data_IF_148323610859
#
_entry.id   IF_148323610859
#
_cell.length_a   1.000
_cell.length_b   1.000
_cell.length_c   1.000
_cell.angle_alpha   90.00
_cell.angle_beta   90.00
_cell.angle_gamma   90.00
#
_symmetry.space_group_name_H-M   'P 1'
#
loop_
_entity.id
_entity.type
_entity.pdbx_description
1 polymer ?
#
# COMPACT_ATOMS: atom_id res chain seq x y z
N UNK A 1 0.45 15.82 -6.02
CA UNK A 1 0.05 14.22 -6.39
C UNK A 1 1.22 13.89 -5.51
N UNK A 2 0.96 13.06 -4.41
CA UNK A 2 2.26 12.47 -3.58
C UNK A 2 2.85 11.28 -4.64
N UNK A 3 4.24 11.55 -4.17
CA UNK A 3 4.98 10.02 -4.59
C UNK A 3 4.15 8.70 -4.33
N UNK A 4 3.57 8.52 -3.42
CA UNK A 4 2.81 7.17 -2.71
C UNK A 4 1.28 7.00 -4.38
N UNK A 5 0.70 8.37 -4.79
CA UNK A 5 -0.25 7.81 -5.80
C UNK A 5 0.59 7.58 -7.15
N UNK A 6 1.96 7.84 -7.45
CA UNK A 6 2.30 7.58 -8.65
C UNK A 6 3.23 5.83 -8.71
N UNK A 7 3.37 5.28 -7.35
CA UNK A 7 4.02 3.94 -7.22
C UNK A 7 2.53 2.94 -7.10
N UNK A 8 1.56 3.46 -6.76
CA UNK A 8 0.74 2.33 -6.47
C UNK A 8 0.03 2.01 -8.00
N UNK A 9 0.14 3.33 -8.57
CA UNK A 9 -0.14 2.91 -10.14
C UNK A 9 1.08 2.32 -10.80
N UNK A 10 1.80 2.55 -10.81
CA UNK A 10 3.08 1.84 -11.75
C UNK A 10 3.47 0.16 -11.29
N UNK A 11 3.32 -0.22 -10.06
CA UNK A 11 3.11 -1.43 -9.55
C UNK A 11 1.54 -1.92 -9.86
N UNK A 12 0.61 -1.28 -10.27
CA UNK A 12 -0.61 -1.95 -10.49
C UNK A 12 -0.88 -1.99 -11.83
N UNK A 13 0.18 -1.33 -13.37
CA UNK A 13 0.19 -0.78 -14.61
C UNK A 13 1.05 -2.53 -15.13
N UNK A 14 1.60 -2.97 -14.54
CA UNK A 14 2.01 -4.29 -14.64
C UNK A 14 0.92 -5.55 -15.38
N UNK A 15 0.80 -6.19 -16.38
CA UNK A 15 -0.38 -7.26 -16.57
C UNK A 15 -0.90 -8.18 -15.65
N UNK A 16 0.01 -8.54 -15.22
CA UNK A 16 -0.05 -9.49 -14.44
C UNK A 16 -0.45 -8.98 -13.09
N UNK A 17 0.11 -8.36 -12.26
CA UNK A 17 -0.37 -7.44 -11.26
C UNK A 17 -1.80 -7.35 -11.40
N UNK A 18 -2.07 -6.37 -12.37
CA UNK A 18 -3.20 -6.40 -12.59
C UNK A 18 -4.69 -6.96 -12.66
N UNK A 19 -3.93 -8.51 -13.35
CA UNK A 19 -4.71 -9.71 -13.12
C UNK A 19 -4.71 -10.64 -11.78
N UNK A 20 -4.11 -10.54 -11.59
CA UNK A 20 -4.05 -11.20 -9.82
C UNK A 20 -4.56 -10.25 -9.26
N UNK A 21 -4.71 -8.84 -9.05
CA UNK A 21 -5.69 -8.37 -8.28
C UNK A 21 -7.13 -8.25 -8.52
N UNK A 22 -7.31 -8.21 -9.75
CA UNK A 22 -8.54 -8.96 -10.09
C UNK A 22 -9.09 -9.90 -9.87
N UNK A 23 -8.56 -11.11 -10.07
CA UNK A 23 -8.76 -12.44 -9.87
C UNK A 23 -9.14 -12.62 -8.28
N UNK A 24 -8.28 -11.81 -7.47
CA UNK A 24 -8.24 -12.33 -5.72
C UNK A 24 -9.24 -11.37 -4.98
N UNK A 25 -9.49 -9.85 -5.96
CA UNK A 25 -10.26 -9.56 -5.10
C UNK A 25 -11.64 -9.38 -5.70
N UNK A 26 -11.41 -9.44 -6.59
CA UNK A 26 -13.24 -9.35 -7.39
C UNK A 26 -13.70 -11.10 -7.61
N UNK A 27 -12.79 -12.09 -7.95
CA UNK A 27 -13.45 -12.99 -7.77
C UNK A 27 -12.79 -14.22 -7.07
N UNK A 28 -12.63 -14.10 -5.96
CA UNK A 28 -12.04 -14.69 -4.77
C UNK A 28 -10.93 -15.67 -5.23
N UNK A 29 -10.00 -15.59 -5.96
CA UNK A 29 -8.81 -16.05 -5.87
C UNK A 29 -9.12 -17.63 -7.74
N UNK A 30 -10.27 -16.71 -8.56
CA UNK A 30 -10.71 -17.84 -9.37
C UNK A 30 -9.79 -16.36 -10.99
N UNK A 31 -9.51 -17.38 -12.25
CA UNK A 31 -8.13 -16.90 -12.65
C UNK A 31 -8.94 -16.27 -14.11
N UNK A 32 -9.79 -15.40 -14.28
CA UNK A 32 -10.37 -14.92 -15.33
C UNK A 32 -9.48 -13.98 -16.00
N UNK A 33 -8.84 -12.95 -15.30
CA UNK A 33 -8.15 -12.30 -16.44
C UNK A 33 -6.24 -12.80 -15.91
N UNK A 34 -5.46 -12.70 -17.37
CA UNK A 34 -4.26 -13.15 -17.28
C UNK A 34 -3.58 -12.16 -18.53
N UNK A 35 -2.00 -11.78 -18.44
CA UNK A 35 -1.50 -10.74 -19.28
C UNK A 35 -1.79 -10.66 -20.68
N UNK A 36 -2.09 -12.32 -21.41
CA UNK A 36 -2.64 -12.30 -22.78
C UNK A 36 -4.35 -11.49 -22.79
N UNK A 37 -5.18 -11.78 -22.16
CA UNK A 37 -6.20 -11.35 -22.42
C UNK A 37 -6.53 -9.51 -21.75
N UNK A 38 -5.47 -9.02 -21.36
CA UNK A 38 -5.70 -7.42 -20.47
C UNK A 38 -5.28 -7.00 -21.13
N UNK A 39 -5.74 -5.70 -21.45
CA UNK A 39 -5.20 -4.62 -22.60
C UNK A 39 -5.30 -3.10 -21.59
N UNK A 40 -4.17 -2.07 -21.92
CA UNK A 40 -4.51 -0.80 -21.12
C UNK A 40 -5.88 -0.33 -21.82
N UNK A 41 -6.73 0.42 -20.83
CA UNK A 41 -7.91 0.85 -21.06
C UNK A 41 -7.72 2.75 -21.21
N UNK A 42 -8.22 3.57 -21.43
CA UNK A 42 -8.53 5.09 -21.44
C UNK A 42 -8.51 5.24 -19.67
N UNK A 43 -7.34 6.30 -19.10
CA UNK A 43 -7.70 6.57 -17.77
C UNK A 43 -8.31 8.15 -17.67
N UNK A 44 -8.52 8.18 -18.62
CA UNK A 44 -8.77 10.22 -19.35
C UNK A 44 -9.99 10.20 -19.84
N UNK A 45 -11.09 11.01 -19.12
CA UNK A 45 -12.43 10.61 -20.08
C UNK A 45 -13.03 12.16 -19.88
N UNK A 46 -13.46 12.83 -20.56
CA UNK A 46 -13.53 14.29 -21.15
C UNK A 46 -15.18 14.65 -20.93
N UNK A 47 -15.24 15.64 -20.35
CA UNK A 47 -16.45 16.25 -19.80
C UNK A 47 -16.97 18.02 -20.31
N UNK A 48 -17.52 18.47 -20.93
CA UNK A 48 -17.85 19.49 -20.70
C UNK A 48 -19.29 20.17 -20.40
N UNK A 49 -18.79 21.06 -19.38
CA UNK A 49 -19.64 22.42 -18.54
C UNK A 49 -19.76 23.16 -19.35
N UNK A 50 -19.03 23.97 -18.39
CA UNK A 50 -18.74 25.47 -19.39
C UNK A 50 -16.93 25.50 -19.86
N UNK A 51 -16.42 24.97 -19.48
CA UNK A 51 -15.02 24.27 -20.21
C UNK A 51 -14.92 23.17 -20.01
N UNK A 52 -13.97 22.74 -21.00
CA UNK A 52 -13.79 21.42 -20.99
C UNK A 52 -13.31 20.50 -19.47
N UNK A 53 -13.23 19.90 -19.12
CA UNK A 53 -12.72 18.94 -17.80
C UNK A 53 -12.22 17.84 -18.14
N UNK A 54 -10.75 17.85 -17.53
CA UNK A 54 -10.66 15.67 -17.79
C UNK A 54 -10.84 15.39 -15.93
N UNK A 55 -11.47 13.90 -16.62
CA UNK A 55 -11.54 13.15 -15.18
C UNK A 55 -10.62 12.43 -15.74
N UNK A 56 -9.95 11.56 -14.70
CA UNK A 56 -8.87 10.70 -14.31
C UNK A 56 -9.30 9.80 -13.28
N UNK A 57 -8.96 8.30 -14.24
CA UNK A 57 -9.00 6.92 -12.86
C UNK A 57 -7.49 7.02 -12.68
N UNK A 58 -7.30 6.09 -11.98
CA UNK A 58 -5.63 5.61 -11.52
C UNK A 58 -5.25 4.51 -12.81
N UNK A 59 -6.01 3.42 -12.78
CA UNK A 59 -5.69 2.66 -13.48
C UNK A 59 -6.97 2.00 -14.05
N UNK A 60 -6.73 1.70 -15.02
CA UNK A 60 -8.09 0.84 -16.05
C UNK A 60 -7.39 -0.12 -17.37
N UNK A 61 -8.11 -1.61 -17.65
CA UNK A 61 -7.72 -1.86 -18.33
C UNK A 61 -9.24 -2.96 -18.73
N UNK A 62 -8.64 -3.16 -20.01
CA UNK A 62 -9.87 -4.28 -20.70
C UNK A 62 -9.50 -5.51 -20.39
N UNK A 63 -10.58 -6.26 -19.92
CA UNK A 63 -10.81 -7.94 -20.67
C UNK A 63 -11.13 -8.22 -21.75
N UNK A 64 -10.29 -8.90 -23.21
CA UNK A 64 -10.38 -9.20 -23.91
C UNK A 64 -10.69 -10.63 -24.30
N UNK A 65 -11.69 -10.85 -24.99
CA UNK A 65 -11.69 -12.46 -26.16
C UNK A 65 -11.79 -12.06 -27.03
N UNK A 66 -10.61 -12.98 -28.08
CA UNK A 66 -11.09 -13.23 -29.32
C UNK A 66 -11.08 -11.69 -30.27
N UNK A 67 -10.23 -10.47 -29.28
CA UNK A 67 -10.04 -8.96 -29.99
C UNK A 67 -11.04 -8.42 -29.35
N UNK A 68 -12.21 -8.75 -28.96
CA UNK A 68 -13.56 -8.30 -28.30
C UNK A 68 -13.29 -7.57 -26.80
N UNK A 69 -13.89 -6.34 -26.54
CA UNK A 69 -13.75 -6.10 -25.28
C UNK A 69 -15.02 -6.76 -25.05
N UNK A 70 -14.85 -7.26 -23.40
CA UNK A 70 -16.21 -7.52 -22.71
C UNK A 70 -16.29 -7.23 -21.51
N UNK A 71 -15.36 -6.46 -20.97
CA UNK A 71 -15.34 -5.55 -19.94
C UNK A 71 -14.24 -4.56 -19.18
N UNK A 72 -14.39 -3.92 -18.83
CA UNK A 72 -13.17 -2.45 -18.43
C UNK A 72 -13.44 -2.73 -16.91
N UNK A 73 -12.27 -2.64 -16.34
CA UNK A 73 -11.64 -2.53 -14.95
C UNK A 73 -11.17 -1.57 -15.09
N UNK A 74 -11.95 -0.39 -13.86
CA UNK A 74 -10.62 1.00 -12.66
C UNK A 74 -11.02 0.56 -11.89
N UNK A 75 -9.59 0.49 -11.70
CA UNK A 75 -9.63 0.87 -10.33
C UNK A 75 -8.36 2.36 -9.89
N UNK A 76 -9.31 2.50 -8.42
CA UNK A 76 -8.97 3.74 -7.92
C UNK A 76 -8.00 3.37 -6.66
N UNK A 77 -7.01 3.93 -6.47
CA UNK A 77 -6.11 4.22 -5.31
C UNK A 77 -6.11 5.11 -4.32
N UNK A 78 -6.70 5.03 -3.32
CA UNK A 78 -7.20 5.93 -2.06
C UNK A 78 -5.97 5.46 -0.92
N UNK A 79 -5.35 6.76 -0.08
CA UNK A 79 -4.94 6.57 0.95
C UNK A 79 -6.03 6.98 2.05
N UNK A 80 -7.15 7.97 1.52
CA UNK A 80 -7.98 8.30 2.90
C UNK A 80 -9.58 7.91 1.99
N UNK A 81 -10.35 7.37 2.41
CA UNK A 81 -11.42 7.34 1.63
C UNK A 81 -12.33 8.88 1.91
N UNK A 82 -13.31 9.08 0.85
CA UNK A 82 -14.39 10.02 0.99
C UNK A 82 -15.92 9.64 1.04
N UNK A 83 -16.21 10.56 1.81
CA UNK A 83 -17.65 10.21 1.83
C UNK A 83 -18.63 10.47 0.46
N UNK A 84 -17.86 10.76 -0.55
CA UNK A 84 -18.63 11.26 -1.47
C UNK A 84 -17.69 10.07 -2.82
N UNK A 85 -16.80 8.83 -1.87
CA UNK A 85 -16.37 7.95 -3.42
C UNK A 85 -16.91 7.28 -4.14
N UNK A 86 -18.72 7.14 -4.04
CA UNK A 86 -19.65 6.64 -4.85
C UNK A 86 -19.69 7.34 -6.15
N UNK A 87 -19.96 8.73 -5.61
CA UNK A 87 -19.88 9.64 -6.90
C UNK A 87 -18.82 9.40 -8.00
N UNK A 88 -17.77 9.62 -7.30
CA UNK A 88 -16.29 9.32 -7.91
C UNK A 88 -16.61 8.11 -9.49
N UNK A 89 -16.95 7.07 -8.53
CA UNK A 89 -17.66 5.69 -9.06
C UNK A 89 -18.44 5.82 -10.25
N UNK A 90 -19.91 6.65 -10.04
CA UNK A 90 -20.23 6.60 -11.07
C UNK A 90 -20.15 7.28 -11.65
N UNK A 91 -19.14 8.86 -11.96
CA UNK A 91 -19.07 9.83 -12.76
C UNK A 91 -17.87 8.62 -13.85
N UNK A 92 -16.74 8.31 -13.22
CA UNK A 92 -15.75 7.20 -14.06
C UNK A 92 -16.33 6.03 -14.73
N UNK A 93 -17.73 5.28 -14.27
CA UNK A 93 -18.69 4.13 -15.30
C UNK A 93 -19.39 4.98 -16.20
N UNK A 94 -20.02 6.59 -15.82
CA UNK A 94 -20.62 7.21 -16.57
C UNK A 94 -19.99 7.69 -17.87
N UNK A 95 -18.84 7.73 -17.77
CA UNK A 95 -17.53 8.45 -18.32
C UNK A 95 -17.49 7.50 -19.42
N UNK A 96 -17.29 6.20 -19.02
CA UNK A 96 -16.29 5.23 -19.94
C UNK A 96 -18.23 4.50 -20.79
N UNK A 97 -19.17 4.32 -19.93
CA UNK A 97 -20.27 4.17 -20.80
C UNK A 97 -20.65 5.52 -22.27
N UNK A 98 -20.20 6.71 -21.58
CA UNK A 98 -20.46 7.92 -22.65
C UNK A 98 -19.53 7.66 -23.97
N UNK A 99 -18.35 7.08 -23.57
CA UNK A 99 -17.49 6.59 -24.63
C UNK A 99 -17.37 5.74 -25.76
N UNK A 100 -18.62 4.90 -25.18
CA UNK A 100 -19.14 3.64 -25.88
C UNK A 100 -20.34 4.14 -27.01
N UNK A 101 -21.17 5.61 -27.01
CA UNK A 101 -22.65 5.36 -27.32
C UNK A 101 -22.20 6.16 -28.88
N UNK A 102 -20.67 6.55 -28.94
CA UNK A 102 -20.39 7.13 -30.36
C UNK A 102 -19.94 6.16 -31.19
N UNK A 103 -19.09 4.72 -31.31
CA UNK A 103 -18.11 4.24 -31.81
C UNK A 103 -19.07 2.87 -32.16
N UNK A 104 -20.09 2.73 -32.15
CA UNK A 104 -20.88 1.47 -33.14
C UNK A 104 -20.42 0.50 -32.69
N UNK A 105 -19.41 0.38 -31.54
CA UNK A 105 -18.59 -1.05 -31.59
C UNK A 105 -19.57 -1.75 -30.04
N UNK A 106 -19.69 -3.51 -30.13
CA UNK A 106 -20.25 -3.75 -28.79
C UNK A 106 -19.97 -3.20 -27.90
N UNK A 107 -21.28 -3.11 -26.66
CA UNK A 107 -21.13 -2.59 -25.43
C UNK A 107 -20.52 -3.13 -24.65
N UNK A 108 -19.90 -3.33 -23.95
CA UNK A 108 -19.38 -3.69 -23.05
C UNK A 108 -19.14 -3.01 -21.52
N UNK A 109 -19.36 -3.68 -20.34
CA UNK A 109 -19.62 -3.65 -18.59
C UNK A 109 -18.43 -2.72 -18.66
N UNK A 110 -18.72 -2.14 -17.44
CA UNK A 110 -17.35 -1.14 -16.70
C UNK A 110 -17.84 -1.50 -14.93
N UNK A 111 -16.50 -2.06 -14.33
CA UNK A 111 -16.79 -2.24 -13.29
C UNK A 111 -15.30 -1.35 -12.95
N UNK A 112 -15.62 -0.62 -11.24
CA UNK A 112 -15.16 0.00 -10.29
C UNK A 112 -15.13 -0.33 -9.08
N UNK A 113 -13.57 -1.02 -9.06
CA UNK A 113 -13.20 -0.90 -7.69
C UNK A 113 -11.97 0.09 -6.66
N UNK A 114 -12.21 0.08 -5.40
CA UNK A 114 -11.20 1.29 -4.81
C UNK A 114 -10.54 0.67 -4.10
N UNK A 115 -9.03 0.61 -4.20
CA UNK A 115 -8.12 -0.16 -3.51
C UNK A 115 -7.95 0.94 -2.00
N UNK A 116 -8.13 0.52 -0.91
CA UNK A 116 -7.45 1.23 0.31
C UNK A 116 -6.08 1.07 0.82
N UNK A 117 -5.02 1.31 0.81
CA UNK A 117 -3.77 1.07 1.57
C UNK A 117 -3.34 0.55 2.38
N UNK A 118 -3.79 1.72 3.04
CA UNK A 118 -3.10 2.40 3.95
C UNK A 118 -4.32 3.40 4.84
N UNK A 119 -4.33 3.20 6.02
CA UNK A 119 -5.56 3.78 6.98
C UNK A 119 -6.46 3.17 7.39
N UNK A 120 -6.77 3.51 8.46
CA UNK A 120 -8.35 2.92 8.92
C UNK A 120 -9.68 2.68 8.37
N UNK A 121 -10.23 2.13 8.49
CA UNK A 121 -11.28 1.90 7.97
C UNK A 121 -12.48 2.88 8.38
N UNK A 122 -12.28 3.42 7.44
CA UNK A 122 -13.82 4.89 7.51
C UNK A 122 -14.85 4.16 7.18
N UNK A 123 -15.51 4.47 7.66
CA UNK A 123 -17.25 4.38 8.09
C UNK A 123 -17.94 5.44 6.67
N UNK A 124 -17.40 4.89 5.56
CA UNK A 124 -18.48 5.63 4.27
C UNK A 124 -19.30 5.32 3.38
N UNK A 125 -20.43 5.56 3.31
CA UNK A 125 -21.67 5.28 2.05
C UNK A 125 -21.18 4.18 1.37
N UNK A 126 -21.49 2.55 1.78
CA UNK A 126 -21.15 1.52 1.14
C UNK A 126 -22.03 1.78 -0.45
N UNK A 127 -23.11 2.51 -0.85
CA UNK A 127 -24.08 2.86 -1.64
C UNK A 127 -24.80 4.16 -1.78
N UNK A 128 -25.09 4.53 -2.96
CA UNK A 128 -25.53 5.74 -3.55
C UNK A 128 -27.12 6.14 -2.14
N UNK A 129 -28.08 5.34 -2.13
CA UNK A 129 -29.43 5.19 -1.20
C UNK A 129 -28.74 5.80 -0.30
N UNK A 130 -27.60 5.00 0.75
CA UNK A 130 -26.90 5.76 1.96
C UNK A 130 -26.83 6.98 2.22
N UNK A 131 -25.58 7.51 1.17
CA UNK A 131 -25.26 8.73 1.25
C UNK A 131 -26.54 9.72 0.63
N UNK A 132 -27.53 9.16 0.14
CA UNK A 132 -28.76 10.11 0.06
C UNK A 132 -29.39 10.34 1.24
N UNK A 133 -29.91 9.26 1.93
CA UNK A 133 -30.48 9.61 2.70
C UNK A 133 -29.80 10.51 4.16
N UNK A 134 -28.21 9.97 3.69
CA UNK A 134 -27.28 10.92 4.85
C UNK A 134 -27.58 12.57 4.78
N UNK A 135 -27.60 12.77 3.46
CA UNK A 135 -27.80 13.97 2.74
C UNK A 135 -29.41 14.57 2.57
N UNK A 136 -30.59 13.86 3.50
CA UNK A 136 -31.82 14.39 3.68
C UNK A 136 -32.50 13.72 2.47
N UNK A 137 -32.33 13.14 1.55
CA UNK A 137 -33.11 12.67 0.49
C UNK A 137 -34.16 11.67 0.96
N UNK A 138 -35.55 11.85 1.21
CA UNK A 138 -36.73 11.24 2.04
C UNK A 138 -36.61 9.30 1.26
N UNK A 139 -36.82 8.52 2.24
CA UNK A 139 -36.74 7.05 1.86
C UNK A 139 -37.75 6.74 0.45
N UNK A 140 -38.81 7.40 0.95
CA UNK A 140 -39.92 7.01 -0.22
C UNK A 140 -39.20 7.38 -1.88
N UNK A 141 -38.24 8.19 -1.85
CA UNK A 141 -38.07 8.55 -3.26
C UNK A 141 -36.99 7.64 -3.37
N UNK A 142 -36.44 6.79 -3.09
CA UNK A 142 -35.30 6.09 -3.15
C UNK A 142 -35.51 4.66 -4.13
N UNK A 143 -36.91 4.88 -4.24
CA UNK A 143 -37.27 3.79 -5.13
C UNK A 143 -37.53 3.75 -6.51
N UNK A 144 -37.36 5.09 -7.04
CA UNK A 144 -37.13 5.58 -8.17
C UNK A 144 -35.58 5.42 -8.44
N UNK A 145 -34.44 5.44 -7.24
CA UNK A 145 -32.92 6.05 -8.17
C UNK A 145 -32.63 4.14 -7.66
N UNK A 146 -31.90 3.86 -8.52
CA UNK A 146 -31.02 2.77 -8.86
C UNK A 146 -30.29 2.81 -7.65
N UNK A 147 -29.94 1.87 -7.00
CA UNK A 147 -28.77 1.86 -6.09
C UNK A 147 -27.32 1.10 -6.51
N UNK A 148 -26.20 2.19 -6.76
CA UNK A 148 -25.01 1.60 -6.90
C UNK A 148 -24.25 1.23 -6.15
N UNK A 149 -23.30 0.20 -5.52
CA UNK A 149 -22.83 -0.34 -5.12
C UNK A 149 -21.18 -0.01 -4.97
N UNK A 150 -20.68 0.71 -3.43
CA UNK A 150 -19.36 0.95 -3.68
C UNK A 150 -18.40 -0.29 -3.30
N UNK A 151 -17.64 -0.85 -3.88
CA UNK A 151 -16.15 -1.80 -3.61
C UNK A 151 -15.65 -1.41 -3.45
N UNK A 152 -15.03 -1.37 -2.30
CA UNK A 152 -13.63 -1.23 -1.25
C UNK A 152 -12.92 -2.19 -0.83
N UNK A 153 -11.56 -2.79 -1.23
CA UNK A 153 -10.53 -3.72 -0.66
C UNK A 153 -9.59 -2.54 0.61
N UNK A 154 -9.91 -2.76 1.76
CA UNK A 154 -8.91 -2.87 2.32
C UNK A 154 -7.28 -3.54 2.74
N UNK A 155 -6.37 -3.06 1.79
CA UNK A 155 -5.73 -3.67 1.60
C UNK A 155 -4.54 -4.66 2.88
N UNK A 156 -4.64 -3.34 4.07
CA UNK A 156 -4.62 -3.81 5.27
C UNK A 156 -5.06 -4.21 6.08
N UNK A 157 -6.08 -4.31 5.61
CA UNK A 157 -7.08 -5.83 6.66
C UNK A 157 -7.61 -6.70 5.82
N UNK A 158 -7.13 -7.23 5.17
CA UNK A 158 -7.38 -8.56 3.95
C UNK A 158 -7.22 -9.50 5.03
N UNK A 159 -7.97 -11.04 4.64
CA UNK A 159 -7.80 -11.93 5.81
C UNK A 159 -6.40 -12.71 4.97
N UNK A 160 -6.13 -13.76 6.10
CA UNK A 160 -4.84 -14.57 5.37
C UNK A 160 -5.24 -15.56 4.54
N UNK A 161 -6.95 -15.92 3.69
CA UNK A 161 -7.12 -16.93 2.90
C UNK A 161 -7.06 -16.33 1.97
N UNK A 162 -7.66 -14.71 1.73
CA UNK A 162 -7.67 -13.81 0.61
C UNK A 162 -5.96 -13.60 0.07
N UNK A 163 -5.36 -13.12 1.29
CA UNK A 163 -3.77 -12.99 1.09
C UNK A 163 -3.35 -14.16 0.31
N UNK A 164 -3.38 -15.05 0.61
CA UNK A 164 -2.97 -16.22 -0.15
C UNK A 164 -3.23 -16.87 -1.51
N UNK A 165 -4.03 -16.24 -1.85
CA UNK A 165 -4.46 -15.95 -3.09
C UNK A 165 -3.99 -15.24 -3.90
N UNK A 166 -3.30 -14.50 -3.88
CA UNK A 166 -2.39 -13.40 -4.73
C UNK A 166 -1.00 -14.20 -5.34
N UNK A 167 -0.59 -14.28 -6.41
CA UNK A 167 -0.14 -15.03 -6.64
C UNK A 167 1.16 -14.00 -7.76
N UNK A 168 0.90 -12.53 -8.40
CA UNK A 168 2.02 -11.68 -8.12
C UNK A 168 2.47 -11.05 -7.19
N UNK A 169 3.71 -9.96 -7.53
CA UNK A 169 4.53 -9.09 -6.34
C UNK A 169 3.50 -8.11 -5.52
N UNK A 170 2.54 -7.82 -5.84
CA UNK A 170 0.87 -7.42 -4.78
C UNK A 170 0.86 -8.39 -3.36
N UNK A 171 0.98 -9.46 -3.83
CA UNK A 171 0.99 -10.50 -2.67
C UNK A 171 2.00 -9.94 -1.13
N UNK A 172 3.00 -9.84 -1.89
CA UNK A 172 4.70 -9.04 -0.73
C UNK A 172 3.67 -7.88 -0.37
N UNK A 173 2.80 -7.37 -0.97
CA UNK A 173 2.54 -5.98 0.08
C UNK A 173 1.72 -6.06 0.44
N UNK A 174 0.69 -7.20 0.57
CA UNK A 174 -0.53 -7.24 0.96
C UNK A 174 0.00 -7.60 2.52
N UNK A 175 0.82 -8.96 2.74
CA UNK A 175 1.23 -9.46 3.30
C UNK A 175 1.98 -8.58 4.49
N UNK A 176 2.85 -7.75 4.05
CA UNK A 176 3.92 -7.07 4.85
C UNK A 176 3.00 -5.54 5.42
N UNK A 177 1.45 -5.44 4.60
CA UNK A 177 0.61 -4.08 5.51
C UNK A 177 -0.14 -5.10 6.64
N UNK A 178 -0.14 -6.22 6.30
CA UNK A 178 -1.36 -7.22 7.48
C UNK A 178 -0.06 -7.76 8.41
N UNK A 179 1.06 -8.02 8.49
CA UNK A 179 1.71 -8.67 9.12
C UNK A 179 2.74 -7.97 9.82
N UNK A 180 3.37 -6.96 8.79
CA UNK A 180 4.74 -6.53 8.95
C UNK A 180 5.69 -7.44 8.72
N UNK A 181 5.82 -8.54 7.43
CA UNK A 181 6.44 -9.24 6.96
C UNK A 181 5.94 -9.41 6.33
N UNK A 182 6.85 -10.50 4.99
CA UNK A 182 6.66 -11.53 3.78
C UNK A 182 6.92 -12.86 3.79
N UNK A 183 7.49 -13.39 4.95
CA UNK A 183 7.98 -14.76 5.43
C UNK A 183 7.86 -15.99 4.72
N UNK A 184 5.84 -16.01 4.46
CA UNK A 184 4.93 -16.56 3.74
C UNK A 184 5.62 -16.91 2.07
N UNK A 185 6.22 -15.82 1.61
CA UNK A 185 6.66 -15.70 0.43
C UNK A 185 8.08 -15.75 0.11
N UNK A 186 8.74 -16.26 0.70
CA UNK A 186 10.30 -16.09 0.94
C UNK A 186 10.55 -16.75 -0.24
N UNK A 187 10.11 -18.44 -0.88
CA UNK A 187 9.59 -19.23 -1.91
C UNK A 187 9.96 -18.65 -3.44
N UNK A 188 9.26 -17.61 -3.31
CA UNK A 188 8.56 -17.07 -4.59
C UNK A 188 9.67 -15.72 -4.99
N UNK A 189 9.10 -15.94 -6.47
CA UNK A 189 9.90 -14.58 -7.57
C UNK A 189 8.90 -13.44 -7.14
N UNK A 190 10.17 -12.32 -7.45
CA UNK A 190 9.91 -10.89 -7.30
C UNK A 190 10.30 -10.64 -9.09
N UNK A 191 8.69 -10.22 -9.33
CA UNK A 191 8.92 -9.72 -11.31
C UNK A 191 9.45 -8.50 -11.48
N UNK A 192 9.16 -7.60 -10.10
CA UNK A 192 8.86 -6.25 -10.53
C UNK A 192 9.65 -5.55 -8.97
N UNK A 193 10.52 -5.99 -8.79
CA UNK A 193 11.59 -5.65 -7.82
C UNK A 193 11.72 -3.73 -7.35
N UNK A 194 11.51 -2.86 -8.57
CA UNK A 194 12.29 -1.82 -8.38
C UNK A 194 10.44 -1.38 -7.88
N UNK A 195 9.67 -1.71 -8.62
CA UNK A 195 8.35 -1.04 -9.03
C UNK A 195 7.98 -1.23 -7.25
N UNK A 196 7.92 -2.73 -6.91
CA UNK A 196 7.43 -3.03 -5.33
C UNK A 196 8.23 -2.67 -4.83
N UNK A 197 9.47 -2.54 -4.39
CA UNK A 197 10.19 -1.51 -3.60
C UNK A 197 10.17 0.07 -3.08
N UNK A 198 9.67 0.35 -4.83
CA UNK A 198 8.83 2.24 -4.88
C UNK A 198 7.92 2.52 -3.91
N UNK A 199 7.20 1.34 -4.06
CA UNK A 199 5.38 1.25 -3.59
C UNK A 199 5.70 0.92 -2.02
N UNK A 200 6.92 -0.16 -1.49
CA UNK A 200 6.90 -0.25 -0.10
C UNK A 200 7.73 1.03 0.67
N UNK A 201 8.45 1.76 0.07
CA UNK A 201 9.11 2.74 0.64
C UNK A 201 7.62 3.68 0.63
N UNK A 202 7.32 4.29 -0.10
CA UNK A 202 5.73 5.17 -0.06
C UNK A 202 5.17 4.88 1.00
N UNK A 203 4.76 3.21 1.24
CA UNK A 203 3.58 3.06 2.23
C UNK A 203 3.90 3.38 3.77
N UNK A 204 5.28 2.58 3.58
CA UNK A 204 5.80 2.52 5.06
C UNK A 204 6.89 3.70 5.18
N UNK A 205 7.40 4.56 4.47
CA UNK A 205 8.70 5.64 5.08
C UNK A 205 9.70 4.95 5.20
N UNK A 206 10.34 3.67 5.03
CA UNK A 206 10.99 2.86 4.89
C UNK A 206 11.90 3.07 3.77
N UNK A 207 13.01 3.21 3.85
CA UNK A 207 13.98 3.60 2.38
C UNK A 207 14.94 2.74 1.96
N UNK A 208 15.35 1.73 2.84
CA UNK A 208 15.73 0.30 3.04
C UNK A 208 15.54 -0.53 1.84
N UNK A 209 13.98 -0.29 1.18
CA UNK A 209 13.41 -1.53 0.19
C UNK A 209 14.29 -0.48 -1.09
N UNK A 210 14.31 0.77 -1.17
CA UNK A 210 14.45 1.32 -2.61
C UNK A 210 16.14 1.35 -2.74
N UNK A 211 16.55 1.66 -1.22
CA UNK A 211 18.36 1.34 -0.92
C UNK A 211 18.92 -0.19 -1.92
N UNK A 212 18.16 -0.96 -1.01
CA UNK A 212 18.16 -2.37 -1.29
C UNK A 212 18.09 -2.79 -2.75
N UNK A 213 16.94 -2.75 -3.39
CA UNK A 213 17.12 -2.88 -4.61
C UNK A 213 17.95 -2.25 -5.37
N UNK A 214 18.12 -1.16 -5.00
CA UNK A 214 19.87 -0.45 -5.62
C UNK A 214 20.91 -1.38 -5.70
N UNK A 215 21.19 -1.58 -4.50
CA UNK A 215 22.32 -2.60 -4.61
C UNK A 215 22.38 -4.01 -5.11
N UNK A 216 21.44 -4.30 -5.10
CA UNK A 216 20.76 -5.74 -5.63
C UNK A 216 21.03 -6.01 -7.31
N UNK A 217 20.57 -4.85 -8.11
CA UNK A 217 21.43 -4.18 -9.10
C UNK A 217 22.46 -4.10 -9.52
N UNK A 218 23.11 -3.63 -8.56
CA UNK A 218 25.09 -3.97 -8.52
C UNK A 218 25.48 -4.77 -9.04
N UNK A 219 24.87 -5.94 -8.42
CA UNK A 219 25.53 -7.32 -8.43
C UNK A 219 24.89 -8.16 -9.67
N UNK A 220 23.76 -8.03 -10.06
CA UNK A 220 22.79 -8.78 -10.98
C UNK A 220 22.25 -8.15 -11.91
N UNK A 221 22.01 -8.57 -13.10
CA UNK A 221 21.25 -7.85 -14.40
C UNK A 221 20.04 -7.35 -13.87
N UNK A 222 19.74 -5.96 -14.51
CA UNK A 222 17.74 -5.28 -14.20
C UNK A 222 17.33 -6.26 -15.03
N UNK A 223 16.42 -6.43 -14.29
CA UNK A 223 15.06 -7.27 -15.06
C UNK A 223 15.26 -9.03 -14.54
N UNK A 224 16.20 -9.40 -13.95
CA UNK A 224 16.25 -10.75 -13.94
C UNK A 224 15.02 -10.83 -12.49
N UNK A 225 14.49 -12.28 -12.38
CA UNK A 225 14.05 -12.74 -11.55
C UNK A 225 14.42 -12.92 -10.35
N UNK A 226 13.95 -12.04 -9.11
CA UNK A 226 14.92 -12.07 -7.72
C UNK A 226 13.89 -12.97 -6.72
N UNK A 227 14.68 -14.02 -6.51
CA UNK A 227 14.56 -14.95 -5.75
C UNK A 227 14.35 -14.03 -3.86
N UNK A 228 12.77 -14.39 -3.67
CA UNK A 228 12.55 -13.13 -2.70
C UNK A 228 12.89 -13.89 -1.45
N UNK A 229 14.05 -15.04 -1.03
CA UNK A 229 14.68 -15.29 0.38
C UNK A 229 16.26 -14.14 -0.30
N UNK A 230 16.49 -14.33 -1.07
CA UNK A 230 18.05 -13.58 -1.29
C UNK A 230 17.51 -12.49 -1.26
N UNK A 231 16.46 -11.47 -1.48
CA UNK A 231 15.87 -9.52 -1.06
C UNK A 231 16.26 -9.78 0.70
N UNK A 232 15.20 -10.74 1.04
CA UNK A 232 14.98 -10.90 2.20
C UNK A 232 15.99 -10.72 3.20
N UNK A 233 16.64 -11.73 2.79
CA UNK A 233 17.74 -11.66 3.65
C UNK A 233 18.58 -10.24 3.91
N UNK A 234 18.68 -9.95 2.78
CA UNK A 234 19.55 -8.32 2.17
C UNK A 234 19.00 -7.86 3.96
N UNK A 235 17.46 -7.56 3.43
CA UNK A 235 16.71 -6.71 3.88
C UNK A 235 16.83 -7.09 6.07
N UNK A 236 16.67 -8.10 6.16
CA UNK A 236 17.28 -8.35 7.50
C UNK A 236 18.05 -8.22 8.33
N UNK A 237 19.55 -8.33 7.37
CA UNK A 237 20.49 -8.30 7.40
C UNK A 237 20.80 -6.32 8.00
N UNK A 238 20.37 -5.49 6.87
CA UNK A 238 20.53 -4.67 6.73
C UNK A 238 19.39 -3.40 7.98
N UNK A 239 18.45 -4.45 8.54
CA UNK A 239 17.62 -3.85 9.55
C UNK A 239 18.17 -4.31 10.97
N UNK A 240 19.25 -5.53 10.64
CA UNK A 240 19.78 -5.77 12.20
C UNK A 240 20.73 -5.12 12.16
N UNK A 241 21.97 -4.52 11.75
CA UNK A 241 22.85 -3.57 11.54
C UNK A 241 22.72 -2.41 11.80
N UNK A 242 21.60 -1.70 11.04
CA UNK A 242 21.11 -0.52 11.49
C UNK A 242 19.97 -0.49 13.51
N UNK A 243 19.93 -1.39 13.31
CA UNK A 243 19.28 -1.60 14.79
C UNK A 243 20.11 -1.55 15.57
N UNK A 244 21.53 -2.05 15.41
CA UNK A 244 22.72 -2.17 16.11
C UNK A 244 23.08 -0.85 16.76
N UNK A 245 23.75 0.01 14.98
CA UNK A 245 24.27 1.10 15.18
C UNK A 245 23.36 1.88 15.95
N UNK A 246 22.35 1.97 15.95
CA UNK A 246 20.96 2.83 16.45
C UNK A 246 21.31 2.58 18.30
N UNK A 247 21.06 1.42 18.48
CA UNK A 247 21.40 0.78 19.74
C UNK A 247 22.57 1.83 20.62
N UNK A 248 23.49 1.26 20.02
CA UNK A 248 25.15 2.51 19.83
C UNK A 248 24.90 3.63 20.25
N UNK A 249 24.67 4.64 19.60
CA UNK A 249 24.36 5.40 19.60
C UNK A 249 23.61 5.77 20.63
N UNK A 250 22.03 5.41 20.82
CA UNK A 250 21.79 6.02 22.22
C UNK A 250 21.57 5.47 23.05
N UNK A 251 22.64 4.56 23.13
CA UNK A 251 23.51 3.91 24.48
C UNK A 251 24.76 5.12 24.52
N UNK A 252 25.61 5.65 23.77
CA UNK A 252 26.05 6.39 24.30
C UNK A 252 25.57 7.55 24.57
N UNK A 253 24.54 8.06 23.39
CA UNK A 253 23.75 9.59 24.46
C UNK A 253 22.95 9.23 25.55
N UNK A 254 22.40 8.61 26.45
CA UNK A 254 22.19 7.86 27.64
C UNK A 254 22.95 8.01 28.36
N UNK A 255 24.23 7.50 28.33
CA UNK A 255 24.73 7.51 29.25
C UNK A 255 26.09 8.70 29.50
N UNK A 256 26.19 9.41 28.09
CA UNK A 256 26.52 10.87 28.23
C UNK A 256 26.13 11.63 29.03
N UNK A 257 24.36 11.85 28.68
CA UNK A 257 23.34 12.31 29.61
C UNK A 257 23.11 12.22 31.62
N UNK A 258 23.68 10.45 31.42
CA UNK A 258 23.87 10.53 32.97
C UNK A 258 24.73 11.05 33.78
N UNK A 259 26.09 11.26 33.09
CA UNK A 259 27.45 11.53 33.01
C UNK A 259 27.13 13.02 33.73
N UNK A 260 26.71 14.08 33.07
CA UNK A 260 26.25 15.43 32.92
C UNK A 260 25.62 15.60 34.13
N UNK A 261 24.75 14.99 34.21
CA UNK A 261 23.83 15.07 35.47
C UNK A 261 24.26 14.68 36.69
N UNK A 262 25.05 13.53 36.85
CA UNK A 262 25.96 13.35 37.60
C UNK A 262 26.88 14.59 38.52
N UNK A 263 27.61 14.57 37.46
CA UNK A 263 28.71 16.36 37.51
C UNK A 263 28.03 17.13 37.81
N UNK A 264 26.56 17.47 37.49
CA UNK A 264 25.97 18.84 37.80
C UNK A 264 25.17 18.83 39.30
N UNK A 265 25.48 17.63 39.58
CA UNK A 265 24.94 16.89 41.08
C UNK A 265 26.42 16.93 41.95
N UNK A 266 27.64 16.85 41.60
CA UNK A 266 28.34 16.84 42.28
C UNK A 266 28.67 15.48 42.91
N UNK A 267 28.25 14.43 42.01
CA UNK A 267 28.30 12.84 42.40
C UNK A 267 28.98 12.12 42.22
N UNK A 268 30.57 12.72 41.77
CA UNK A 268 31.71 12.65 41.21
C UNK A 268 32.22 10.68 41.77
N UNK A 269 31.73 10.33 42.59
CA UNK A 269 32.14 9.05 42.79
C UNK A 269 30.70 8.01 41.78
N UNK A 270 29.92 8.54 41.70
CA UNK A 270 28.88 7.56 41.23
C UNK A 270 29.42 7.77 39.55
N UNK A 271 29.92 8.81 39.00
CA UNK A 271 30.08 8.85 37.70
C UNK A 271 30.85 7.83 37.40
N UNK A 272 31.87 7.71 38.29
CA UNK A 272 33.42 6.33 38.08
C UNK A 272 32.76 5.18 38.32
N UNK A 273 31.73 4.83 39.21
CA UNK A 273 30.71 3.71 39.67
C UNK A 273 29.91 3.32 38.62
N UNK A 274 29.12 4.60 37.60
CA UNK A 274 28.00 4.43 36.59
C UNK A 274 29.08 3.79 35.13
N UNK A 275 30.17 4.44 35.04
CA UNK A 275 31.32 3.41 33.84
C UNK A 275 31.59 2.24 34.36
N UNK A 276 32.26 1.86 35.72
CA UNK A 276 33.07 0.64 35.98
C UNK A 276 31.53 -0.64 36.03
N UNK A 277 30.48 0.01 36.62
CA UNK A 277 29.79 -1.22 36.73
C UNK A 277 28.25 -0.98 36.63
N UNK A 278 27.66 -1.67 35.21
CA UNK A 278 26.26 -1.88 34.90
C UNK A 278 25.58 -2.00 35.62
N UNK A 279 25.71 -2.78 36.67
CA UNK A 279 24.55 -2.51 37.47
C UNK A 279 23.93 -1.27 38.17
N UNK A 280 24.61 -0.87 38.47
CA UNK A 280 25.31 0.34 39.12
C UNK A 280 24.37 1.24 38.24
N UNK A 281 25.05 1.89 37.05
CA UNK A 281 24.72 2.34 35.91
C UNK A 281 22.67 2.47 35.62
N UNK A 282 22.41 0.81 35.85
CA UNK A 282 21.10 0.87 34.97
C UNK A 282 20.30 1.25 36.08
N UNK A 283 20.89 1.33 37.65
CA UNK A 283 19.99 1.82 39.00
C UNK A 283 19.87 3.25 38.61
N UNK A 284 20.97 4.18 38.25
CA UNK A 284 21.29 5.27 37.88
C UNK A 284 20.44 5.74 36.89
N UNK A 285 20.02 5.23 35.73
CA UNK A 285 19.36 5.23 34.40
C UNK A 285 17.97 5.39 35.09
N UNK A 286 17.42 4.51 35.95
CA UNK A 286 16.21 4.89 36.51
C UNK A 286 15.43 5.93 37.57
N UNK A 287 17.01 6.27 38.10
CA UNK A 287 17.09 7.28 39.22
C UNK A 287 16.45 8.60 38.23
N UNK A 288 17.56 9.06 37.24
CA UNK A 288 17.10 9.94 36.34
C UNK A 288 16.24 9.55 35.61
N UNK A 289 15.48 8.81 35.70
CA UNK A 289 14.25 8.51 34.15
C UNK A 289 14.92 9.05 32.86
N UNK A 290 15.99 8.42 32.53
CA UNK A 290 16.45 8.10 31.05
C UNK A 290 16.86 6.82 30.97
N UNK A 291 15.68 6.53 29.63
CA UNK A 291 15.55 5.14 28.65
C UNK A 291 16.75 4.04 29.16
N UNK A 292 16.59 3.03 29.30
CA UNK A 292 18.05 1.94 29.02
C UNK A 292 17.74 1.01 28.23
N UNK A 293 18.39 0.32 27.53
CA UNK A 293 18.32 -0.92 26.72
C UNK A 293 17.36 -1.88 27.66
N UNK A 294 17.73 -2.32 28.65
CA UNK A 294 17.19 -2.97 29.54
C UNK A 294 15.70 -2.83 29.34
N UNK A 295 15.05 -1.99 29.32
CA UNK A 295 13.49 -1.91 29.46
C UNK A 295 12.73 -1.78 28.31
N UNK A 296 13.28 -2.28 27.45
CA UNK A 296 12.89 -2.83 25.72
C UNK A 296 12.81 -4.37 25.88
N UNK A 297 13.04 -5.56 26.83
CA UNK A 297 12.69 -6.42 26.82
C UNK A 297 11.26 -7.47 27.21
#
# INVERSE_FOLDING_TARGET
>A
MAEKDITEKILLSYADVFADCINTLVYDGKRYLNPGNTQPAPTESFYKVKKPRNQFCDTSRYLTEEGTILLQYIIENETELEERQILRKISYEGGSYRQQLGNGAPVYGVITIVIAWTGKSSRIPQNLHTLLLKNGVPQKHLEMIDDTKLTVYHMNNLSPETRNLFTSDLGFVADYLNEGNFDSRREQEILHLDALCDLMEALTGDTRFTELANEFWTKHQKGDAVMACEYLDLLEARGEKLGEKRGEINGETNLSSLLEKLFDLGRSQDVELAVRNPDARARMFKEFSIPSYRDHK
#
